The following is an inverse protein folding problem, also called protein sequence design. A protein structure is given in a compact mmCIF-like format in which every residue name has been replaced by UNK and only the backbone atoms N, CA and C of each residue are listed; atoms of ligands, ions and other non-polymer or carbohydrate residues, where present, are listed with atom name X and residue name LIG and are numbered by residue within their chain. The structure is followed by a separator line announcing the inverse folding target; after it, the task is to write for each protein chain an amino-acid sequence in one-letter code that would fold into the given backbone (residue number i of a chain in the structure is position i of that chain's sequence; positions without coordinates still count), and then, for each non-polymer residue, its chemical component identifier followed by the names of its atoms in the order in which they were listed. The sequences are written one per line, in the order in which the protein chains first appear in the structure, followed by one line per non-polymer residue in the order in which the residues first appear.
data_IF_330085979353
#
_entry.id   IF_330085979353
#
_cell.length_a   1.000
_cell.length_b   1.000
_cell.length_c   1.000
_cell.angle_alpha   90.00
_cell.angle_beta   90.00
_cell.angle_gamma   90.00
#
_symmetry.space_group_name_H-M   'P 1'
#
loop_
_entity.id
_entity.type
_entity.pdbx_description
1 polymer ?
#
# COMPACT_ATOMS: atom_id res chain seq x y z
N UNK A 1 -24.44 16.23 23.66
CA UNK A 1 -23.47 17.25 23.56
C UNK A 1 -22.21 17.75 24.70
N UNK A 2 -21.14 17.67 23.80
CA UNK A 2 -20.07 18.42 25.05
C UNK A 2 -20.41 19.81 25.18
N UNK A 3 -20.84 20.46 25.83
CA UNK A 3 -21.41 21.72 26.26
C UNK A 3 -20.06 22.38 27.28
N UNK A 4 -19.46 22.95 26.08
CA UNK A 4 -18.47 23.93 27.01
C UNK A 4 -19.19 25.62 27.18
N UNK A 5 -19.23 26.09 27.90
CA UNK A 5 -19.49 27.21 28.36
C UNK A 5 -18.76 28.55 27.59
N UNK A 6 -17.69 27.68 27.07
CA UNK A 6 -16.88 28.49 26.34
C UNK A 6 -16.88 29.00 24.96
N UNK A 7 -17.43 27.81 24.80
CA UNK A 7 -17.54 26.93 23.03
C UNK A 7 -16.02 27.28 22.39
N UNK A 8 -15.20 26.80 23.34
CA UNK A 8 -13.41 26.90 22.33
C UNK A 8 -13.05 25.73 21.48
N UNK A 9 -13.11 26.34 20.36
CA UNK A 9 -12.40 25.65 19.18
C UNK A 9 -10.87 25.15 19.60
N UNK A 10 -10.19 25.33 20.76
CA UNK A 10 -9.01 25.41 20.79
C UNK A 10 -8.78 23.95 21.64
N UNK A 11 -9.72 23.88 22.68
CA UNK A 11 -9.82 22.93 23.81
C UNK A 11 -10.39 21.17 22.85
N UNK A 12 -11.09 21.91 22.11
CA UNK A 12 -11.59 20.44 21.33
C UNK A 12 -10.03 20.31 20.47
N UNK A 13 -9.69 21.02 19.55
CA UNK A 13 -8.63 20.44 18.76
C UNK A 13 -7.26 20.19 19.67
N UNK A 14 -7.19 20.09 20.98
CA UNK A 14 -6.40 19.70 21.77
C UNK A 14 -7.13 18.59 22.24
N UNK A 15 -8.47 18.33 22.64
CA UNK A 15 -8.62 16.66 23.12
C UNK A 15 -8.72 15.66 22.28
N UNK A 16 -9.07 16.03 20.45
CA UNK A 16 -9.09 14.91 19.35
C UNK A 16 -7.29 15.03 18.95
N UNK A 17 -6.94 15.31 19.67
CA UNK A 17 -5.00 15.47 19.31
C UNK A 17 -4.63 14.44 20.18
N UNK A 18 -5.29 14.81 21.61
CA UNK A 18 -4.84 13.93 22.49
C UNK A 18 -5.09 12.33 22.38
N UNK A 19 -6.83 12.07 22.24
CA UNK A 19 -7.49 11.05 21.90
C UNK A 19 -7.16 10.36 20.84
N UNK A 20 -6.54 11.20 19.81
CA UNK A 20 -5.62 10.42 18.73
C UNK A 20 -4.27 9.39 19.04
N UNK A 21 -3.63 10.56 19.61
CA UNK A 21 -2.10 9.93 19.99
C UNK A 21 -2.37 8.97 21.33
N UNK A 22 -2.68 8.97 22.31
CA UNK A 22 -3.59 7.98 23.05
C UNK A 22 -3.68 6.48 22.09
N UNK A 23 -4.50 6.39 21.45
CA UNK A 23 -5.00 5.27 20.69
C UNK A 23 -4.30 4.99 19.99
N UNK A 24 -3.37 5.76 19.10
CA UNK A 24 -2.16 5.25 18.75
C UNK A 24 -0.94 4.72 19.33
N UNK A 25 -1.00 5.46 20.25
CA UNK A 25 -0.09 4.57 21.74
C UNK A 25 0.06 3.49 21.63
N UNK A 26 -1.49 3.20 22.33
CA UNK A 26 -2.23 2.20 22.27
C UNK A 26 -2.08 0.52 21.34
N UNK A 27 -2.27 1.04 20.13
CA UNK A 27 -2.34 0.26 19.42
C UNK A 27 -0.26 -0.13 18.62
N UNK A 28 0.49 0.85 19.03
CA UNK A 28 1.60 0.66 19.22
C UNK A 28 2.31 -0.12 19.58
N UNK A 29 1.80 -0.21 21.16
CA UNK A 29 2.26 -1.21 22.45
C UNK A 29 1.89 -2.57 22.21
N UNK A 30 1.00 -2.94 21.51
CA UNK A 30 0.68 -3.89 21.28
C UNK A 30 1.16 -4.93 20.10
N UNK A 31 1.53 -6.12 20.50
CA UNK A 31 2.17 -7.03 19.88
C UNK A 31 1.75 -7.38 18.29
N UNK A 32 1.09 -6.98 17.76
CA UNK A 32 0.03 -7.36 16.56
C UNK A 32 0.56 -7.49 15.34
N UNK A 33 0.25 -8.17 14.62
CA UNK A 33 0.67 -7.62 13.40
C UNK A 33 0.32 -7.19 12.34
N UNK A 34 1.31 -6.01 11.33
CA UNK A 34 1.26 -4.80 10.96
C UNK A 34 -0.20 -4.00 10.47
N UNK A 35 -0.85 -5.57 9.89
CA UNK A 35 -1.82 -4.93 8.96
C UNK A 35 -3.26 -5.25 10.49
N UNK A 36 -2.94 -5.63 11.01
CA UNK A 36 -4.28 -5.50 12.58
C UNK A 36 -4.14 -4.48 12.37
N UNK A 37 -3.05 -4.10 12.74
CA UNK A 37 -2.78 -2.14 14.12
C UNK A 37 -3.25 -1.21 12.79
N UNK A 38 -2.92 -1.06 11.44
CA UNK A 38 -3.32 -0.36 10.36
C UNK A 38 -5.33 -1.38 10.15
N UNK A 39 -5.48 -2.06 10.27
CA UNK A 39 -7.07 -2.30 10.68
C UNK A 39 -7.64 -1.40 12.00
N UNK A 40 -7.12 -1.84 12.74
CA UNK A 40 -7.85 -1.19 14.24
C UNK A 40 -7.23 0.61 13.98
N UNK A 41 -6.88 1.25 13.56
CA UNK A 41 -6.70 2.31 13.20
C UNK A 41 -7.66 2.65 12.20
N UNK A 42 -7.70 2.08 11.14
CA UNK A 42 -8.94 2.46 10.19
C UNK A 42 -10.38 2.27 10.54
N UNK A 43 -10.87 1.37 11.14
CA UNK A 43 -12.36 0.98 11.78
C UNK A 43 -12.32 1.28 12.88
N UNK A 44 -11.29 1.74 13.89
CA UNK A 44 -11.86 1.92 15.46
C UNK A 44 -11.63 3.72 15.30
N UNK A 45 -9.93 3.72 15.25
CA UNK A 45 -9.73 4.83 15.44
C UNK A 45 -10.22 6.37 14.65
N UNK A 46 -9.97 5.96 13.73
CA UNK A 46 -10.87 6.68 12.70
C UNK A 46 -12.40 7.17 13.11
N UNK A 47 -13.17 5.65 13.75
CA UNK A 47 -14.08 5.93 13.88
C UNK A 47 -14.62 6.96 14.92
N UNK A 48 -13.91 7.05 16.09
CA UNK A 48 -13.91 7.67 17.56
C UNK A 48 -13.52 9.06 17.13
N UNK A 49 -12.98 9.44 16.06
CA UNK A 49 -12.20 11.41 15.79
C UNK A 49 -13.16 11.74 15.20
N UNK A 50 -14.30 10.59 14.45
CA UNK A 50 -15.45 11.08 13.40
C UNK A 50 -15.98 11.89 13.83
N UNK A 51 -16.81 11.65 15.49
CA UNK A 51 -17.39 12.57 15.77
C UNK A 51 -17.31 14.02 15.96
N UNK A 52 -16.10 14.08 16.47
CA UNK A 52 -15.30 15.74 16.65
C UNK A 52 -15.20 15.95 15.10
N UNK A 53 -14.96 15.37 13.83
CA UNK A 53 -15.08 16.13 13.00
C UNK A 53 -16.64 16.61 11.93
N UNK A 54 -17.02 16.02 13.08
CA UNK A 54 -19.09 16.70 12.84
C UNK A 54 -19.40 17.36 13.09
N UNK A 55 -18.91 17.84 14.50
CA UNK A 55 -19.49 18.58 15.83
C UNK A 55 -18.75 19.96 16.22
N UNK A 56 -17.16 19.73 15.40
CA UNK A 56 -16.48 20.88 15.97
C UNK A 56 -16.06 22.17 14.45
N UNK A 57 -15.72 22.96 14.71
CA UNK A 57 -15.11 24.55 13.61
C UNK A 57 -14.07 23.86 13.20
N UNK A 58 -13.35 22.69 12.83
CA UNK A 58 -11.69 22.52 12.62
C UNK A 58 -11.19 22.85 11.47
N UNK A 59 -10.54 23.59 10.97
CA UNK A 59 -9.69 24.08 9.61
C UNK A 59 -9.20 22.85 9.19
N UNK A 60 -9.98 22.52 7.80
CA UNK A 60 -8.68 21.54 7.20
C UNK A 60 -7.41 21.15 6.92
N UNK A 61 -6.64 22.26 7.83
CA UNK A 61 -5.19 22.61 7.35
C UNK A 61 -4.37 22.26 8.37
N UNK A 62 -5.27 22.44 9.52
CA UNK A 62 -4.75 22.01 10.89
C UNK A 62 -5.11 20.07 10.92
N UNK A 63 -5.91 19.41 10.37
CA UNK A 63 -6.19 18.47 10.58
C UNK A 63 -5.16 17.75 9.61
N UNK A 64 -4.52 18.33 8.11
CA UNK A 64 -3.53 17.84 7.53
C UNK A 64 -2.19 17.73 8.33
N UNK A 65 -2.00 19.17 8.80
CA UNK A 65 -0.46 19.19 9.59
C UNK A 65 -0.40 18.68 10.99
N UNK A 66 -1.54 18.29 11.69
CA UNK A 66 -1.23 17.94 12.85
C UNK A 66 -1.81 16.26 13.06
N UNK A 67 -2.93 16.07 12.21
CA UNK A 67 -3.27 14.45 12.90
C UNK A 67 -2.74 13.90 11.21
N UNK A 68 -2.83 14.45 10.38
CA UNK A 68 -2.51 13.26 8.95
C UNK A 68 -0.94 12.90 9.39
N UNK A 69 -0.32 14.11 10.05
CA UNK A 69 1.28 14.09 10.03
C UNK A 69 1.57 13.09 11.67
N UNK A 70 0.62 12.70 12.66
CA UNK A 70 1.00 11.61 13.91
C UNK A 70 0.61 10.56 12.67
N UNK A 71 -0.75 10.10 12.57
CA UNK A 71 -0.89 9.32 11.92
C UNK A 71 -0.22 8.49 10.66
N UNK A 72 0.80 9.65 9.88
CA UNK A 72 1.46 9.22 9.08
C UNK A 72 2.71 8.39 9.48
N UNK A 73 3.01 9.17 10.75
CA UNK A 73 4.52 8.71 11.36
C UNK A 73 4.21 7.36 12.03
N UNK A 74 3.02 7.18 12.48
CA UNK A 74 2.84 5.38 13.06
C UNK A 74 2.41 4.22 11.82
N UNK A 75 1.82 5.09 10.98
CA UNK A 75 1.19 4.29 9.67
C UNK A 75 2.95 3.72 9.44
N UNK A 76 4.05 4.54 8.85
CA UNK A 76 4.98 4.25 8.52
C UNK A 76 6.07 3.49 9.40
N UNK A 77 5.76 3.74 10.69
CA UNK A 77 6.68 3.00 11.79
C UNK A 77 6.26 1.49 12.10
N UNK A 78 4.56 1.11 11.74
CA UNK A 78 4.42 -0.12 11.86
C UNK A 78 4.96 -1.10 10.40
N UNK A 79 4.33 0.16 9.04
CA UNK A 79 5.35 -0.85 7.95
C UNK A 79 6.72 -0.51 7.50
N UNK A 80 7.54 -0.04 8.77
CA UNK A 80 9.20 -0.33 9.24
C UNK A 80 9.54 0.82 7.58
N UNK A 81 8.93 1.90 7.22
CA UNK A 81 8.96 2.47 6.39
C UNK A 81 9.83 3.87 6.40
N UNK A 82 10.84 4.29 5.82
CA UNK A 82 11.59 5.18 6.15
C UNK A 82 10.38 6.76 6.49
N UNK A 83 11.21 7.28 7.22
CA UNK A 83 10.58 8.82 7.65
C UNK A 83 9.97 9.50 6.47
N UNK A 84 11.21 9.68 5.02
CA UNK A 84 11.00 10.17 4.45
C UNK A 84 10.32 9.62 2.88
N UNK A 85 9.57 8.64 3.34
CA UNK A 85 8.90 7.80 2.42
C UNK A 85 7.53 8.34 2.27
N UNK A 86 6.90 8.04 0.93
CA UNK A 86 5.43 8.70 0.87
C UNK A 86 4.42 7.58 0.86
N UNK A 87 3.16 7.73 1.60
CA UNK A 87 2.41 6.50 1.74
C UNK A 87 1.41 7.17 0.74
N UNK A 88 1.50 7.14 -0.62
CA UNK A 88 1.07 7.63 -1.93
C UNK A 88 0.28 6.00 -1.98
N UNK A 89 1.19 5.27 -2.37
CA UNK A 89 1.31 3.67 -2.53
C UNK A 89 0.01 3.03 -1.55
N UNK A 90 0.31 3.23 -0.37
CA UNK A 90 -0.57 2.69 0.91
C UNK A 90 -1.76 2.75 0.49
N UNK A 91 -1.65 4.36 0.37
CA UNK A 91 -3.00 4.84 0.85
C UNK A 91 -4.32 4.36 -0.60
N UNK A 92 -3.56 3.60 -1.88
CA UNK A 92 -4.56 3.06 -2.60
C UNK A 92 -5.04 2.01 -2.41
N UNK A 93 -6.39 1.38 -2.97
CA UNK A 93 -6.95 -0.22 -2.37
C UNK A 93 -6.19 -1.19 -2.51
N UNK A 94 -6.52 -2.11 -2.17
CA UNK A 94 -5.89 -3.62 -2.58
C UNK A 94 -5.70 -4.24 -3.88
N UNK A 95 -6.58 -4.56 -4.78
CA UNK A 95 -6.38 -4.02 -6.00
C UNK A 95 -5.68 -3.08 -6.94
N UNK A 96 -4.45 -2.69 -5.95
CA UNK A 96 -3.92 -1.57 -6.94
C UNK A 96 -2.02 -2.07 -5.98
N UNK A 97 -2.25 -3.37 -4.95
CA UNK A 97 -1.16 -3.47 -4.26
C UNK A 97 -1.06 -2.14 -3.06
N UNK A 98 -1.99 -1.70 -2.78
CA UNK A 98 -2.27 -0.57 -1.48
C UNK A 98 -2.84 -1.35 -0.66
N UNK A 99 -3.22 -0.58 0.74
CA UNK A 99 -3.18 -1.04 2.01
C UNK A 99 -4.73 -0.33 2.37
N UNK A 100 -5.23 0.57 1.43
CA UNK A 100 -6.67 0.82 1.42
C UNK A 100 -6.91 1.82 2.46
N UNK A 101 -5.44 2.49 3.31
CA UNK A 101 -5.81 3.10 3.86
C UNK A 101 -6.27 4.49 4.10
N UNK A 102 -6.96 4.98 5.12
CA UNK A 102 -7.50 6.30 5.21
C UNK A 102 -6.78 7.08 6.51
N UNK A 103 -6.45 8.69 5.48
CA UNK A 103 -6.15 9.97 6.20
C UNK A 103 -7.02 10.31 7.29
N UNK A 104 -6.56 11.27 8.49
CA UNK A 104 -7.83 11.60 9.29
C UNK A 104 -8.01 12.87 8.26
N UNK A 105 -7.38 13.38 7.30
CA UNK A 105 -7.84 14.79 6.42
C UNK A 105 -8.96 14.17 5.93
N UNK A 106 -8.98 12.71 5.28
CA UNK A 106 -9.63 12.08 3.91
C UNK A 106 -11.40 11.87 5.10
N UNK A 107 -11.13 11.38 5.91
CA UNK A 107 -12.16 11.25 6.97
C UNK A 107 -13.06 12.21 7.50
N UNK A 108 -12.60 13.62 7.48
CA UNK A 108 -13.06 15.05 7.98
C UNK A 108 -13.97 15.30 6.50
N UNK A 109 -13.05 15.25 5.80
CA UNK A 109 -13.89 15.67 4.33
C UNK A 109 -14.97 14.57 4.04
N UNK A 110 -15.01 13.43 4.21
CA UNK A 110 -16.31 12.67 4.46
C UNK A 110 -16.93 12.99 5.00
N UNK A 111 -16.94 13.36 6.43
CA UNK A 111 -17.69 14.03 7.53
C UNK A 111 -18.58 15.42 7.17
N UNK A 112 -16.89 15.49 6.55
CA UNK A 112 -18.14 17.80 6.48
C UNK A 112 -19.01 17.50 5.15
N UNK A 113 -18.72 16.52 4.15
CA UNK A 113 -19.67 16.20 3.01
C UNK A 113 -20.56 15.89 2.81
N UNK A 114 -20.96 15.12 4.21
CA UNK A 114 -22.03 14.01 5.00
C UNK A 114 -22.92 15.41 5.82
N UNK A 115 -22.29 16.04 6.54
CA UNK A 115 -23.15 17.61 7.06
C UNK A 115 -23.48 18.12 6.36
N UNK A 116 -22.71 18.99 5.44
CA UNK A 116 -22.94 19.72 4.50
C UNK A 116 -24.53 19.22 3.44
N UNK A 117 -24.48 17.61 2.94
CA UNK A 117 -25.48 17.12 1.98
C UNK A 117 -26.87 17.26 3.35
N UNK A 118 -26.67 16.99 4.37
CA UNK A 118 -27.86 17.67 5.68
C UNK A 118 -28.46 18.03 5.44
N UNK A 119 -27.88 19.46 5.80
CA UNK A 119 -28.30 20.62 4.92
C UNK A 119 -29.05 20.94 4.39
N UNK A 120 -28.36 20.56 2.72
CA UNK A 120 -28.82 21.04 1.83
C UNK A 120 -30.26 20.16 1.89
N UNK A 121 -30.51 18.90 1.80
CA UNK A 121 -31.16 18.04 2.04
C UNK A 121 -32.35 18.04 3.17
N UNK A 122 -31.98 19.31 4.18
CA UNK A 122 -33.36 19.22 5.50
C UNK A 122 -34.29 19.16 4.74
N UNK A 123 -35.50 19.16 5.02
CA UNK A 123 -37.07 19.60 4.80
C UNK A 123 -37.23 21.18 5.69
N UNK A 124 -36.52 21.40 6.59
CA UNK A 124 -36.55 22.71 7.18
C UNK A 124 -36.28 23.74 6.35
N UNK A 125 -36.96 24.58 5.97
CA UNK A 125 -36.72 26.06 4.88
C UNK A 125 -35.36 26.37 5.59
N UNK A 126 -35.47 26.81 6.67
CA UNK A 126 -34.52 27.59 7.27
C UNK A 126 -32.95 26.78 7.53
N UNK A 127 -33.11 26.14 7.89
CA UNK A 127 -31.46 25.42 7.41
C UNK A 127 -31.38 24.54 6.03
N UNK A 128 -32.32 24.93 5.32
CA UNK A 128 -31.95 25.02 3.62
C UNK A 128 -30.84 26.27 3.31
N UNK A 129 -31.85 27.25 3.57
CA UNK A 129 -30.98 28.85 3.34
C UNK A 129 -29.65 29.14 3.63
N UNK A 130 -29.94 28.66 5.25
CA UNK A 130 -28.68 28.83 5.66
C UNK A 130 -27.13 28.07 4.57
N UNK A 131 -27.69 26.46 4.32
CA UNK A 131 -26.93 25.75 3.38
C UNK A 131 -27.08 27.06 1.75
N UNK A 132 -27.98 27.03 1.58
CA UNK A 132 -27.71 28.05 0.00
C UNK A 132 -26.74 29.62 0.50
N UNK A 133 -26.87 30.28 2.06
CA UNK A 133 -26.29 31.57 2.11
C UNK A 133 -24.37 30.96 2.52
N UNK A 134 -24.15 29.82 2.74
CA UNK A 134 -23.30 29.45 2.47
C UNK A 134 -22.66 28.69 1.86
N UNK A 135 -23.18 28.25 0.75
CA UNK A 135 -21.97 27.37 -0.87
C UNK A 135 -21.41 28.05 -1.20
N UNK A 136 -21.67 29.16 -1.35
CA UNK A 136 -20.83 30.84 -2.47
C UNK A 136 -19.44 31.07 -1.13
N UNK A 137 -19.47 30.53 -0.27
CA UNK A 137 -18.09 30.80 0.74
C UNK A 137 -17.38 30.32 0.20
N UNK A 138 -16.00 31.33 0.35
CA UNK A 138 -14.70 30.14 -0.64
C UNK A 138 -14.09 28.85 0.32
N UNK A 139 -14.47 28.85 1.96
CA UNK A 139 -14.27 28.19 2.41
C UNK A 139 -15.20 26.57 2.66
N UNK A 140 -15.88 26.50 1.91
CA UNK A 140 -16.78 25.82 1.55
C UNK A 140 -16.45 25.20 0.10
N UNK A 141 -15.24 24.19 0.78
CA UNK A 141 -15.08 22.82 -0.73
C UNK A 141 -15.50 22.02 -0.59
N UNK A 142 -16.26 21.68 0.20
CA UNK A 142 -16.98 20.11 0.41
C UNK A 142 -18.21 20.12 -0.54
N UNK A 143 -19.26 20.85 -0.93
CA UNK A 143 -19.91 20.71 -1.76
C UNK A 143 -20.00 20.43 -2.95
N UNK A 144 -18.61 20.26 -3.75
CA UNK A 144 -18.48 19.88 -4.96
C UNK A 144 -18.06 18.53 -5.21
N UNK A 145 -18.38 17.28 -3.71
CA UNK A 145 -18.22 16.19 -3.75
C UNK A 145 -19.83 15.49 -3.37
N UNK A 146 -20.21 14.51 -4.54
CA UNK A 146 -21.52 14.08 -4.79
C UNK A 146 -21.69 13.04 -3.55
N UNK A 147 -20.87 12.26 -2.96
CA UNK A 147 -20.87 11.47 -1.41
C UNK A 147 -19.67 11.36 -0.86
N UNK A 148 -20.12 10.61 -0.36
CA UNK A 148 -18.51 9.60 0.68
C UNK A 148 -17.41 8.73 -0.24
N UNK A 149 -17.85 7.98 -1.23
CA UNK A 149 -17.40 7.35 -1.76
C UNK A 149 -16.33 8.80 -3.55
N UNK A 150 -16.93 9.67 -3.36
CA UNK A 150 -16.87 10.56 -4.06
C UNK A 150 -15.43 10.95 -3.72
N UNK A 151 -15.63 11.18 -2.66
CA UNK A 151 -14.43 12.19 -1.79
C UNK A 151 -13.27 10.95 -1.83
N UNK A 152 -13.34 10.00 -1.49
CA UNK A 152 -12.12 8.54 -1.81
C UNK A 152 -11.88 8.97 -2.63
N UNK A 153 -12.81 8.65 -3.89
CA UNK A 153 -12.20 8.13 -5.46
C UNK A 153 -11.44 9.46 -5.51
N UNK A 154 -11.84 10.56 -5.65
CA UNK A 154 -11.13 11.62 -5.96
C UNK A 154 -9.48 11.79 -5.16
N UNK A 155 -9.58 11.55 -4.06
CA UNK A 155 -8.46 11.57 -3.42
C UNK A 155 -7.67 10.54 -3.65
N UNK A 156 -7.87 9.20 -3.85
CA UNK A 156 -7.35 7.89 -4.40
C UNK A 156 -6.42 8.18 -5.44
N UNK A 157 -7.33 9.22 -6.53
CA UNK A 157 -6.85 9.28 -8.01
C UNK A 157 -6.02 10.49 -7.78
N UNK A 158 -5.94 11.53 -7.19
CA UNK A 158 -4.80 12.63 -6.89
C UNK A 158 -3.73 11.43 -6.15
N UNK A 159 -3.54 10.63 -5.44
CA UNK A 159 -2.08 10.06 -5.12
C UNK A 159 -1.88 8.79 -6.55
N UNK A 160 -2.54 8.46 -7.16
CA UNK A 160 -2.87 7.40 -8.68
C UNK A 160 -1.61 8.57 -8.98
N UNK A 161 -2.14 9.34 -9.64
CA UNK A 161 -1.69 10.69 -10.66
C UNK A 161 0.01 10.98 -10.14
N UNK A 162 -0.19 10.96 -8.34
CA UNK A 162 1.04 12.13 -8.03
C UNK A 162 2.24 10.58 -8.34
N UNK A 163 2.22 9.33 -8.10
CA UNK A 163 2.38 8.05 -8.11
C UNK A 163 2.72 8.29 -9.70
N UNK A 164 2.00 8.26 -10.45
CA UNK A 164 2.15 7.91 -11.90
C UNK A 164 2.89 8.90 -12.62
N UNK A 165 3.03 10.35 -12.26
CA UNK A 165 3.68 11.56 -13.07
C UNK A 165 4.78 12.13 -12.22
N UNK A 166 4.65 11.99 -10.72
CA UNK A 166 5.41 12.85 -9.58
C UNK A 166 6.64 12.23 -8.88
N UNK A 167 6.59 10.77 -8.79
CA UNK A 167 7.05 10.05 -8.56
C UNK A 167 8.11 9.17 -9.24
N UNK A 168 9.08 9.19 -9.56
CA UNK A 168 10.23 8.70 -10.86
C UNK A 168 10.04 7.24 -9.75
N UNK A 169 10.82 7.25 -9.05
CA UNK A 169 11.16 6.48 -8.14
C UNK A 169 10.24 4.92 -7.53
N UNK A 170 9.47 5.62 -7.22
CA UNK A 170 7.98 4.90 -6.17
C UNK A 170 6.92 4.49 -7.17
N UNK A 171 7.11 5.70 -7.93
CA UNK A 171 5.43 5.39 -8.68
C UNK A 171 6.04 3.86 -9.99
N UNK A 172 7.46 4.07 -10.12
CA UNK A 172 7.84 2.83 -11.58
C UNK A 172 7.29 1.94 -11.90
N UNK A 173 7.40 0.87 -10.35
CA UNK A 173 6.65 -0.19 -9.67
C UNK A 173 5.33 -0.17 -10.49
N UNK A 174 4.35 0.98 -9.69
CA UNK A 174 2.77 1.17 -10.12
C UNK A 174 2.48 1.31 -11.15
N UNK A 175 3.27 2.09 -11.73
CA UNK A 175 3.21 2.17 -13.48
C UNK A 175 3.19 0.75 -14.10
N UNK A 176 4.48 0.01 -13.90
CA UNK A 176 4.55 -0.99 -14.60
C UNK A 176 3.39 -2.15 -14.32
N UNK A 177 2.62 -2.41 -13.03
CA UNK A 177 1.63 -3.24 -12.51
C UNK A 177 0.33 -2.22 -13.08
N UNK A 178 -0.01 -0.87 -13.64
CA UNK A 178 -1.14 -0.98 -14.74
C UNK A 178 -1.04 -0.84 -16.11
N UNK A 179 0.17 -0.80 -16.77
CA UNK A 179 0.64 -1.25 -17.57
C UNK A 179 0.64 -2.97 -18.32
N UNK A 180 0.86 -3.80 -17.04
CA UNK A 180 0.79 -5.25 -17.49
C UNK A 180 0.10 -6.51 -16.28
N UNK A 181 -0.66 -5.88 -15.71
CA UNK A 181 -1.21 -6.68 -14.72
C UNK A 181 -2.67 -6.84 -14.59
N UNK A 182 -3.67 -7.31 -14.38
CA UNK A 182 -5.10 -7.46 -14.43
C UNK A 182 -5.37 -7.31 -12.82
N UNK A 183 -6.91 -6.76 -12.33
CA UNK A 183 -7.48 -6.60 -11.57
C UNK A 183 -7.80 -7.62 -10.60
N UNK A 184 -7.78 -8.77 -11.86
CA UNK A 184 -8.40 -10.49 -10.96
C UNK A 184 -7.15 -11.17 -10.07
N UNK A 185 -5.72 -10.59 -11.11
CA UNK A 185 -4.84 -11.10 -10.34
C UNK A 185 -4.04 -10.38 -9.18
N UNK A 186 -4.14 -9.15 -10.05
CA UNK A 186 -4.03 -8.14 -8.24
C UNK A 186 -4.73 -8.77 -7.12
N UNK A 187 -5.98 -9.36 -7.29
CA UNK A 187 -6.58 -9.50 -5.82
C UNK A 187 -6.42 -10.30 -5.34
N UNK A 188 -5.77 -11.76 -5.89
CA UNK A 188 -5.38 -12.81 -5.25
C UNK A 188 -3.77 -12.44 -5.07
N UNK A 189 -2.77 -11.26 -5.35
CA UNK A 189 -1.67 -11.26 -4.97
C UNK A 189 -1.69 -10.60 -3.42
N UNK A 190 -3.04 -9.54 -3.41
CA UNK A 190 -3.28 -8.59 -2.38
C UNK A 190 -3.71 -9.45 -1.02
N UNK A 191 -4.54 -10.56 -1.56
CA UNK A 191 -4.97 -11.70 -0.05
C UNK A 191 -3.99 -12.01 0.32
N UNK A 192 -2.92 -12.67 -0.50
CA UNK A 192 -1.48 -13.69 -0.30
C UNK A 192 -1.06 -12.72 0.41
N UNK A 193 -0.51 -11.95 0.18
CA UNK A 193 0.32 -10.65 1.00
C UNK A 193 -0.37 -10.49 1.95
N UNK A 194 -1.76 -10.53 2.49
CA UNK A 194 -2.12 -9.79 3.50
C UNK A 194 -2.68 -10.92 4.63
N UNK A 195 -1.55 -12.39 4.05
CA UNK A 195 -1.75 -13.70 5.23
C UNK A 195 0.33 -13.90 5.40
N UNK A 196 0.86 -13.10 4.65
CA UNK A 196 2.60 -13.28 5.31
C UNK A 196 2.82 -13.06 6.50
N UNK A 197 3.99 -14.02 7.21
CA UNK A 197 4.15 -13.19 8.33
C UNK A 197 5.04 -11.79 8.54
N UNK A 198 4.66 -11.34 9.93
CA UNK A 198 4.86 -9.44 9.78
C UNK A 198 6.19 -9.29 9.02
N UNK A 199 7.61 -9.90 9.23
CA UNK A 199 8.78 -9.22 8.61
C UNK A 199 8.79 -9.56 6.71
N UNK A 200 8.09 -10.85 6.66
CA UNK A 200 7.61 -10.51 5.32
C UNK A 200 6.96 -9.92 4.76
N UNK A 201 5.72 -9.48 5.31
CA UNK A 201 4.88 -8.77 4.95
C UNK A 201 5.61 -7.16 4.91
N UNK A 202 5.87 -6.78 5.54
CA UNK A 202 6.81 -5.40 5.84
C UNK A 202 7.90 -5.44 4.67
N UNK A 203 8.22 -6.39 4.39
CA UNK A 203 9.28 -6.83 3.36
C UNK A 203 8.96 -6.43 2.28
N UNK A 204 7.68 -6.79 1.96
CA UNK A 204 6.79 -6.85 0.46
C UNK A 204 6.30 -5.42 0.12
N UNK A 205 6.10 -4.88 1.46
CA UNK A 205 5.51 -3.58 1.43
C UNK A 205 6.84 -2.77 0.80
N UNK A 206 7.86 -2.80 1.34
CA UNK A 206 8.93 -1.81 1.05
C UNK A 206 9.26 -1.93 -0.46
N UNK A 207 9.45 -3.38 -0.70
CA UNK A 207 10.04 -3.73 -2.01
C UNK A 207 9.34 -3.01 -2.67
N UNK A 208 7.96 -3.62 -3.03
CA UNK A 208 6.94 -2.52 -3.81
C UNK A 208 6.98 -1.05 -3.74
N UNK A 209 7.17 -0.42 -2.89
CA UNK A 209 7.57 1.13 -2.70
C UNK A 209 8.76 1.29 -2.96
N UNK A 210 9.57 0.49 -3.04
CA UNK A 210 11.07 0.62 -3.39
C UNK A 210 11.78 1.23 -2.58
N UNK A 211 11.56 1.60 -1.28
CA UNK A 211 12.05 1.68 -0.14
C UNK A 211 12.71 0.45 0.56
N UNK A 212 13.22 -0.25 0.27
CA UNK A 212 14.37 -1.28 0.61
C UNK A 212 16.02 -0.38 0.61
N UNK A 213 16.51 -1.13 2.09
CA UNK A 213 17.49 0.00 1.98
C UNK A 213 19.13 -0.38 1.17
N UNK A 214 19.07 -0.26 -0.02
CA UNK A 214 20.10 -0.09 -1.35
C UNK A 214 20.86 0.61 -1.36
N UNK A 215 22.00 0.70 -1.73
CA UNK A 215 22.99 1.53 -1.34
C UNK A 215 22.90 2.60 -2.39
N UNK A 216 21.50 2.65 -3.10
CA UNK A 216 21.11 3.82 -4.10
C UNK A 216 20.23 4.60 -3.03
N UNK A 217 19.11 4.07 -2.42
CA UNK A 217 18.39 4.47 -1.44
C UNK A 217 18.79 4.99 0.07
N UNK A 218 20.28 4.36 0.21
CA UNK A 218 20.64 4.37 1.75
C UNK A 218 21.22 6.02 1.45
N UNK A 219 21.76 5.74 -0.11
CA UNK A 219 22.33 7.44 -0.07
C UNK A 219 21.58 8.49 -0.30
N UNK A 220 20.15 8.41 -1.35
CA UNK A 220 19.05 9.43 -0.77
C UNK A 220 18.60 9.77 0.06
N UNK A 221 18.80 8.89 1.26
CA UNK A 221 18.67 9.47 2.83
C UNK A 221 19.69 10.06 3.45
N UNK A 222 21.12 10.18 2.90
CA UNK A 222 22.00 11.05 3.70
C UNK A 222 22.43 9.65 4.84
N UNK A 223 22.48 8.00 4.81
CA UNK A 223 23.17 7.58 5.61
C UNK A 223 24.16 7.08 4.79
N UNK A 224 24.60 7.02 3.76
CA UNK A 224 25.49 6.37 2.95
C UNK A 224 25.91 7.17 1.76
N UNK A 225 27.26 7.53 1.90
CA UNK A 225 28.04 8.52 0.86
C UNK A 225 27.88 8.16 -0.20
N UNK A 226 28.24 6.80 -0.60
CA UNK A 226 27.42 6.07 -1.79
C UNK A 226 26.74 5.50 -2.24
N UNK A 227 26.34 5.41 -3.63
CA UNK A 227 25.12 4.33 -3.96
C UNK A 227 26.07 3.05 -4.45
N UNK A 228 27.12 2.91 -4.70
CA UNK A 228 27.83 1.51 -4.80
C UNK A 228 27.61 0.33 -4.80
N UNK A 229 27.47 -0.38 -5.39
CA UNK A 229 27.26 -1.84 -5.12
C UNK A 229 28.35 -2.49 -4.85
N UNK A 230 28.74 -3.54 -3.04
CA UNK A 230 30.20 -3.60 -2.82
C UNK A 230 30.85 -4.77 -3.64
N UNK A 231 29.86 -5.46 -4.35
CA UNK A 231 30.60 -6.12 -5.34
C UNK A 231 30.65 -6.11 -7.31
N UNK A 232 30.62 -5.07 -7.23
CA UNK A 232 30.04 -4.98 -9.01
C UNK A 232 30.73 -3.15 -9.10
N UNK A 233 30.74 -2.53 -7.96
CA UNK A 233 31.01 -1.19 -8.23
C UNK A 233 29.83 -0.28 -8.86
N UNK A 234 29.03 -0.89 -10.02
CA UNK A 234 27.85 -0.06 -10.18
C UNK A 234 27.16 0.07 -9.37
N UNK A 235 25.78 1.04 -9.77
CA UNK A 235 25.10 1.72 -8.64
C UNK A 235 23.96 0.73 -8.10
N UNK A 236 23.72 0.60 -7.19
CA UNK A 236 22.60 -0.34 -6.05
C UNK A 236 21.59 0.03 -6.59
N UNK A 237 20.77 -0.05 -7.19
CA UNK A 237 18.95 0.02 -7.08
C UNK A 237 18.53 -1.50 -7.27
N UNK A 238 17.31 -1.40 -6.78
CA UNK A 238 16.71 -2.66 -5.84
C UNK A 238 16.62 -3.24 -7.68
N UNK A 239 16.58 -2.83 -8.66
CA UNK A 239 16.77 -3.75 -9.71
C UNK A 239 18.34 -4.76 -10.29
N UNK A 240 19.27 -3.93 -9.59
CA UNK A 240 20.70 -4.37 -9.52
C UNK A 240 20.38 -5.65 -8.54
N UNK A 241 20.08 -5.38 -7.33
CA UNK A 241 20.30 -6.66 -5.95
C UNK A 241 19.83 -7.38 -6.59
N UNK A 242 18.08 -7.40 -7.53
CA UNK A 242 17.26 -8.35 -7.67
C UNK A 242 17.76 -9.11 -9.13
N UNK A 243 17.90 -8.53 -10.04
CA UNK A 243 18.38 -9.52 -11.48
C UNK A 243 19.41 -8.47 -11.89
N UNK A 244 20.15 -7.27 -11.52
CA UNK A 244 21.20 -6.52 -12.66
C UNK A 244 22.71 -6.84 -12.43
N UNK A 245 22.68 -7.22 -11.27
CA UNK A 245 24.37 -7.48 -10.76
C UNK A 245 24.70 -8.70 -11.65
N UNK A 246 25.81 -8.34 -12.09
CA UNK A 246 26.78 -9.20 -12.87
C UNK A 246 27.58 -10.06 -11.91
N UNK A 247 28.29 -9.39 -10.96
CA UNK A 247 28.49 -10.62 -10.04
C UNK A 247 27.91 -11.74 -9.51
N UNK A 248 26.61 -11.11 -8.95
CA UNK A 248 25.76 -12.15 -8.30
C UNK A 248 25.42 -12.90 -9.32
N UNK A 249 25.19 -12.65 -10.52
CA UNK A 249 24.99 -13.77 -11.81
C UNK A 249 26.30 -14.60 -11.83
N UNK A 250 27.47 -14.16 -12.49
CA UNK A 250 29.03 -14.87 -12.47
C UNK A 250 29.16 -16.06 -11.09
N UNK A 251 28.19 -15.57 -9.71
CA UNK A 251 28.62 -16.42 -8.65
C UNK A 251 27.45 -17.13 -8.21
N UNK A 252 26.44 -17.36 -9.53
CA UNK A 252 25.37 -18.20 -9.31
C UNK A 252 24.36 -18.05 -8.08
N UNK A 253 24.29 -17.07 -7.72
CA UNK A 253 23.32 -16.47 -6.34
C UNK A 253 21.92 -16.63 -7.46
N UNK A 254 22.08 -15.89 -8.70
CA UNK A 254 20.52 -15.55 -8.90
C UNK A 254 20.11 -17.38 -9.48
N UNK A 255 20.44 -17.98 -10.18
CA UNK A 255 20.59 -19.37 -10.75
C UNK A 255 20.18 -20.23 -9.24
N UNK A 256 20.98 -20.21 -7.81
CA UNK A 256 20.60 -20.35 -6.83
C UNK A 256 18.94 -20.37 -6.26
N UNK A 257 18.45 -18.74 -6.59
CA UNK A 257 17.40 -18.40 -6.03
C UNK A 257 16.32 -18.73 -6.96
N UNK A 258 16.67 -18.80 -8.04
CA UNK A 258 15.23 -19.50 -9.15
C UNK A 258 15.37 -20.94 -8.78
N UNK A 259 16.49 -21.59 -9.05
CA UNK A 259 16.22 -23.17 -8.51
C UNK A 259 15.41 -23.64 -7.07
N UNK A 260 15.76 -22.44 -6.45
CA UNK A 260 15.17 -22.77 -5.05
C UNK A 260 13.67 -22.65 -4.80
N UNK A 261 13.25 -21.43 -5.52
CA UNK A 261 11.71 -21.16 -5.78
C UNK A 261 11.47 -22.47 -6.84
N UNK A 262 11.83 -22.82 -8.04
CA UNK A 262 11.53 -23.30 -8.76
C UNK A 262 11.29 -25.50 -7.86
N UNK A 263 11.90 -25.63 -7.13
CA UNK A 263 12.32 -26.67 -6.87
C UNK A 263 11.03 -26.48 -5.36
N UNK A 264 10.52 -25.33 -5.07
CA UNK A 264 9.23 -24.99 -3.99
C UNK A 264 8.13 -25.72 -4.56
N UNK A 265 8.10 -24.96 -5.86
CA UNK A 265 7.04 -25.38 -6.93
C UNK A 265 6.64 -26.56 -7.30
N UNK A 266 7.62 -27.20 -7.78
CA UNK A 266 8.10 -28.47 -7.92
C UNK A 266 7.50 -29.45 -7.37
N UNK A 267 8.00 -29.17 -5.97
CA UNK A 267 7.54 -30.56 -4.58
C UNK A 267 5.97 -30.35 -4.19
N UNK A 268 5.75 -28.80 -4.48
CA UNK A 268 3.61 -28.78 -4.39
C UNK A 268 3.17 -29.33 -5.35
N UNK A 269 3.65 -29.27 -6.43
CA UNK A 269 2.89 -29.36 -7.75
C UNK A 269 3.11 -30.64 -8.06
N UNK A 270 3.96 -31.80 -6.99
CA UNK A 270 4.22 -33.11 -7.55
C UNK A 270 2.86 -34.48 -6.47
N UNK A 271 2.82 -33.46 -5.88
CA UNK A 271 1.77 -34.08 -5.05
C UNK A 271 0.46 -34.26 -5.85
N UNK A 272 0.10 -33.42 -7.19
CA UNK A 272 -0.94 -33.41 -7.95
C UNK A 272 -1.29 -34.51 -8.21
N UNK A 273 -2.26 -35.71 -8.19
CA UNK A 273 -2.44 -36.71 -8.55
C UNK A 273 -3.23 -36.63 -10.25
N UNK A 274 -2.27 -37.44 -11.06
CA UNK A 274 -2.58 -37.94 -12.40
C UNK A 274 -1.94 -36.56 -13.32
N UNK A 275 -0.81 -36.45 -12.99
CA UNK A 275 0.51 -35.35 -13.54
C UNK A 275 1.61 -36.05 -13.46
N UNK A 276 1.75 -36.21 -14.49
CA UNK A 276 3.54 -36.07 -14.77
C UNK A 276 3.93 -34.45 -14.70
N UNK A 277 5.31 -34.48 -13.79
CA UNK A 277 5.87 -33.19 -13.39
C UNK A 277 6.94 -33.39 -14.49
N UNK A 278 7.80 -32.49 -15.02
CA UNK A 278 9.12 -31.92 -15.92
C UNK A 278 9.40 -30.92 -14.85
N UNK A 279 10.42 -30.55 -14.71
CA UNK A 279 11.17 -29.19 -14.34
C UNK A 279 12.96 -29.35 -14.41
N UNK A 280 13.35 -28.40 -14.82
CA UNK A 280 14.67 -27.52 -14.77
C UNK A 280 15.20 -27.80 -13.92
N UNK A 281 15.36 -29.17 -13.01
CA UNK A 281 16.15 -29.03 -12.00
C UNK A 281 16.69 -30.27 -11.71
N UNK A 282 17.88 -30.64 -10.82
CA UNK A 282 18.81 -32.00 -10.33
C UNK A 282 17.65 -32.40 -9.33
N UNK A 283 17.48 -33.62 -10.59
CA UNK A 283 16.52 -34.89 -9.71
C UNK A 283 14.87 -34.86 -9.89
N UNK A 284 14.81 -33.67 -10.87
CA UNK A 284 13.47 -33.94 -11.82
C UNK A 284 13.85 -34.41 -13.72
N UNK A 285 13.20 -34.77 -14.01
CA UNK A 285 13.04 -35.35 -15.50
C UNK A 285 13.27 -34.10 -15.70
N UNK A 286 14.23 -33.72 -17.10
CA UNK A 286 13.99 -32.03 -17.87
C UNK A 286 12.84 -32.35 -18.81
N UNK A 287 12.34 -30.92 -18.71
CA UNK A 287 11.05 -30.52 -19.77
C UNK A 287 11.74 -30.89 -21.14
N UNK A 288 12.85 -31.11 -21.73
CA UNK A 288 13.29 -30.69 -23.26
C UNK A 288 13.18 -32.40 -23.65
N UNK A 289 13.10 -33.19 -22.70
CA UNK A 289 12.43 -34.77 -22.96
C UNK A 289 10.87 -34.46 -24.00
N UNK A 290 9.85 -33.57 -23.69
CA UNK A 290 8.44 -33.12 -24.58
C UNK A 290 8.80 -31.80 -25.24
N UNK A 291 9.42 -30.96 -25.46
CA UNK A 291 10.04 -29.98 -25.83
C UNK A 291 11.07 -29.92 -26.68
N UNK A 292 11.82 -30.82 -26.95
CA UNK A 292 12.97 -30.99 -27.80
C UNK A 292 14.21 -29.92 -26.61
N UNK A 293 15.43 -29.91 -27.90
CA UNK A 293 16.90 -29.22 -26.80
C UNK A 293 16.77 -27.78 -27.14
N UNK A 294 15.50 -27.20 -28.16
CA UNK A 294 15.89 -25.94 -28.65
C UNK A 294 15.25 -25.04 -27.15
N UNK A 295 13.56 -25.45 -26.75
CA UNK A 295 13.17 -25.11 -25.66
C UNK A 295 13.21 -26.10 -24.15
N UNK A 296 13.83 -25.32 -23.06
CA UNK A 296 14.10 -25.79 -22.04
C UNK A 296 13.16 -24.45 -21.25
N UNK A 297 11.89 -24.92 -20.85
CA UNK A 297 10.73 -24.49 -19.89
C UNK A 297 11.27 -24.85 -18.57
N UNK A 298 10.95 -23.97 -17.82
CA UNK A 298 11.51 -24.14 -16.08
C UNK A 298 10.89 -24.96 -15.20
N UNK A 299 9.82 -25.36 -15.77
CA UNK A 299 8.45 -26.42 -15.44
C UNK A 299 7.36 -26.56 -16.51
N UNK A 300 7.08 -27.69 -16.43
CA UNK A 300 6.60 -28.47 -17.30
C UNK A 300 5.16 -29.01 -16.72
N UNK A 301 3.93 -29.25 -16.85
CA UNK A 301 2.79 -30.34 -15.76
C UNK A 301 2.18 -31.03 -17.42
N UNK A 302 1.44 -32.08 -17.41
CA UNK A 302 1.05 -32.66 -18.55
C UNK A 302 0.00 -33.87 -17.38
N UNK A 303 -0.87 -33.06 -17.92
CA UNK A 303 -2.57 -33.78 -17.32
C UNK A 303 -3.12 -34.87 -18.26
N UNK A 304 -3.14 -35.76 -17.97
CA UNK A 304 -4.24 -37.10 -18.99
C UNK A 304 -3.44 -37.11 -20.59
N UNK A 305 -2.25 -36.67 -20.11
CA UNK A 305 -1.68 -36.79 -22.03
C UNK A 305 -2.14 -35.77 -22.23
N UNK A 306 -3.40 -34.96 -22.34
CA UNK A 306 -4.16 -33.86 -23.15
C UNK A 306 -3.72 -32.25 -23.80
N UNK A 307 -3.06 -31.90 -21.92
CA UNK A 307 -2.93 -30.48 -21.87
C UNK A 307 -1.07 -30.59 -21.39
N UNK A 308 -0.71 -29.94 -21.51
CA UNK A 308 0.82 -29.54 -21.29
C UNK A 308 0.39 -28.26 -20.94
N UNK A 309 0.91 -27.94 -19.43
CA UNK A 309 0.74 -26.65 -18.47
C UNK A 309 2.00 -25.85 -18.54
N UNK A 310 3.21 -25.13 -19.32
CA UNK A 310 3.65 -24.37 -18.78
C UNK A 310 3.99 -23.38 -17.94
N UNK A 311 5.30 -23.71 -17.20
CA UNK A 311 5.17 -22.23 -16.14
C UNK A 311 7.22 -21.67 -16.17
N UNK A 312 7.04 -20.84 -16.75
CA UNK A 312 8.56 -20.26 -16.44
C UNK A 312 8.55 -18.99 -15.15
N UNK A 313 9.56 -19.32 -14.64
CA UNK A 313 9.71 -17.72 -13.65
C UNK A 313 11.11 -16.75 -14.14
N UNK A 314 10.46 -15.82 -14.68
CA UNK A 314 11.61 -14.42 -15.02
C UNK A 314 11.89 -13.86 -14.09
#
# INVERSE_FOLDING_TARGET
RYFDFNMSDEDHRYEVYDTLTNMLNEIDDLPLHPKNKILLYSRYVLSKISWHFTVSDIGKTWVNDKLDSIASTYIRKWLELPISATLSNVLLPHNKFGLNIILPSTKFLQCQTVSRKALKSSPNEAINNLWKDTSNHKNVQYDKYKNTKDVLNTIRKQHEDKLQHHLISQGSFFSNIIKHSTLSFNSIWSSVQSKLPKNIFNFTIRYINNTLPTSKNLQKWGISPTSECSFCLNPESLVHVVAGCKTYLNEGRFTWRHDSVLNFIASILKSVNYSNLYADLPGYISPSVLTGDELRPDLLITLENKYIYILELT
#
